data_IF_019118919709
#
_entry.id   IF_019118919709
#
_cell.length_a   1.000
_cell.length_b   1.000
_cell.length_c   1.000
_cell.angle_alpha   90.00
_cell.angle_beta   90.00
_cell.angle_gamma   90.00
#
_symmetry.space_group_name_H-M   'P 1'
#
loop_
_entity.id
_entity.type
_entity.pdbx_description
1 polymer ?
#
# COMPACT_ATOMS: atom_id res chain seq x y z
N UNK A 1 -1.47 -8.40 20.74
CA UNK A 1 -2.48 -7.61 20.42
C UNK A 1 -2.70 -6.91 18.88
N UNK A 2 -3.56 -6.82 18.72
CA UNK A 2 -3.97 -6.64 17.18
C UNK A 2 -3.48 -4.88 17.09
N UNK A 3 -2.62 -4.29 16.32
CA UNK A 3 -2.06 -3.22 16.47
C UNK A 3 -2.82 -2.30 15.66
N UNK A 4 -2.88 -0.64 15.88
CA UNK A 4 -4.10 -0.12 15.37
C UNK A 4 -3.46 0.35 13.75
N UNK A 5 -2.62 -0.56 13.39
CA UNK A 5 -2.20 -0.15 11.70
C UNK A 5 -3.24 -1.03 10.92
N UNK A 6 -3.85 -1.94 11.35
CA UNK A 6 -4.88 -2.77 10.38
C UNK A 6 -5.61 -1.32 10.06
N UNK A 7 -5.64 -0.64 10.52
CA UNK A 7 -7.29 0.44 10.13
C UNK A 7 -6.73 1.27 9.12
N UNK A 8 -5.44 1.53 8.56
CA UNK A 8 -5.07 2.63 7.47
C UNK A 8 -4.82 2.08 6.79
N UNK A 9 -4.47 0.33 6.41
CA UNK A 9 -4.18 -0.18 5.57
C UNK A 9 -4.89 -1.52 4.85
N UNK A 10 -6.20 -1.38 5.66
CA UNK A 10 -6.81 -2.88 5.12
C UNK A 10 -6.18 -4.18 4.70
N UNK A 11 -4.85 -4.60 4.86
CA UNK A 11 -4.68 -5.56 5.06
C UNK A 11 -5.16 -7.39 5.82
N UNK A 12 -5.77 -8.04 5.04
CA UNK A 12 -6.38 -8.67 6.07
C UNK A 12 -5.36 -9.78 6.63
N UNK A 13 -5.91 -9.76 7.84
CA UNK A 13 -5.54 -11.02 9.01
C UNK A 13 -3.13 -11.53 9.27
N UNK A 14 -3.05 -12.51 8.64
CA UNK A 14 -1.83 -12.58 8.41
C UNK A 14 -0.99 -12.50 7.23
N UNK A 15 -1.61 -11.94 5.80
CA UNK A 15 -0.89 -10.68 4.84
C UNK A 15 0.00 -10.13 5.76
N UNK A 16 0.12 -9.42 6.61
CA UNK A 16 1.52 -8.05 6.07
C UNK A 16 2.67 -8.52 6.69
N UNK A 17 2.92 -10.00 7.97
CA UNK A 17 3.88 -11.14 8.19
C UNK A 17 4.30 -11.50 6.51
N UNK A 18 3.56 -11.85 5.71
CA UNK A 18 4.37 -12.38 4.26
C UNK A 18 4.64 -11.56 3.23
N UNK A 19 3.78 -10.29 3.31
CA UNK A 19 4.48 -8.77 2.55
C UNK A 19 5.50 -8.79 2.99
N UNK A 20 5.57 -8.43 4.76
CA UNK A 20 6.90 -8.09 5.18
C UNK A 20 8.19 -8.80 4.54
N UNK A 21 8.07 -10.22 4.87
CA UNK A 21 9.10 -10.85 4.64
C UNK A 21 9.46 -10.94 3.35
N UNK A 22 8.20 -11.15 2.21
CA UNK A 22 8.76 -10.59 0.52
C UNK A 22 9.14 -9.24 0.49
N UNK A 23 8.77 -8.51 1.03
CA UNK A 23 9.79 -7.04 0.87
C UNK A 23 11.18 -7.29 1.31
N UNK A 24 11.38 -7.88 2.65
CA UNK A 24 12.80 -8.29 3.28
C UNK A 24 13.63 -8.90 2.22
N UNK A 25 12.81 -10.19 1.25
CA UNK A 25 13.69 -10.79 0.26
C UNK A 25 13.92 -9.83 -1.52
N UNK A 26 13.49 -8.58 -1.31
CA UNK A 26 13.55 -7.84 -2.36
C UNK A 26 14.56 -6.70 -1.62
N UNK A 27 14.90 -6.16 -0.66
CA UNK A 27 15.62 -5.51 0.07
C UNK A 27 14.74 -4.25 0.12
N UNK A 28 13.88 -4.13 0.46
CA UNK A 28 12.71 -3.35 0.71
C UNK A 28 11.66 -3.44 2.04
N UNK A 29 13.03 -3.88 3.20
CA UNK A 29 12.38 -3.96 4.50
C UNK A 29 12.66 -2.73 5.58
N UNK A 30 13.43 -1.81 5.18
CA UNK A 30 13.13 -0.51 5.74
C UNK A 30 12.65 -0.13 5.33
N UNK A 31 11.77 -0.34 4.12
CA UNK A 31 10.63 0.85 3.59
C UNK A 31 9.44 -0.06 3.54
N UNK A 32 8.66 -0.69 4.59
CA UNK A 32 7.69 -1.70 4.82
C UNK A 32 6.51 -0.59 4.78
N UNK A 33 6.77 0.44 5.33
CA UNK A 33 5.55 1.57 5.22
C UNK A 33 5.43 2.36 4.01
N UNK A 34 5.98 2.49 2.92
CA UNK A 34 6.00 2.82 1.80
C UNK A 34 5.27 1.79 1.07
N UNK A 35 5.42 0.40 1.24
CA UNK A 35 4.53 -0.80 1.13
C UNK A 35 3.24 -1.35 1.53
N UNK A 36 2.79 -0.39 2.49
CA UNK A 36 1.64 -0.52 3.76
C UNK A 36 0.89 0.82 2.81
N UNK A 37 1.02 1.93 2.69
CA UNK A 37 0.93 2.84 1.51
C UNK A 37 0.57 2.83 0.05
N UNK A 38 1.84 1.95 -0.15
CA UNK A 38 1.58 0.85 -1.84
C UNK A 38 0.51 0.37 -2.14
N UNK A 39 -0.10 -0.09 -0.95
CA UNK A 39 -1.14 -1.29 -1.02
C UNK A 39 -2.29 -0.63 -1.05
N UNK A 40 -2.59 0.19 -0.22
CA UNK A 40 -3.60 0.98 -0.23
C UNK A 40 -4.04 1.83 -1.09
N UNK A 41 -3.07 2.24 -1.89
CA UNK A 41 -3.11 2.86 -3.09
C UNK A 41 -3.63 2.34 -4.22
N UNK A 42 -2.55 0.68 -4.48
CA UNK A 42 -3.14 -0.41 -5.56
C UNK A 42 -4.42 -0.70 -5.62
N UNK A 43 -5.17 -1.06 -4.00
CA UNK A 43 -6.56 -1.55 -3.59
C UNK A 43 -7.31 -0.08 -4.31
N UNK A 44 -7.35 1.11 -4.26
CA UNK A 44 -8.40 2.03 -4.50
C UNK A 44 -8.24 1.86 -6.24
N UNK A 45 -6.50 2.38 -6.71
CA UNK A 45 -6.24 1.91 -7.93
C UNK A 45 -6.97 0.88 -8.82
N UNK A 46 -7.00 -0.46 -8.37
CA UNK A 46 -7.86 -1.64 -8.50
C UNK A 46 -9.73 -1.39 -8.50
N UNK A 47 -10.08 -0.71 -7.64
CA UNK A 47 -11.68 -0.31 -7.87
C UNK A 47 -11.59 -0.80 -6.18
N UNK A 48 -11.70 -0.83 -5.25
CA UNK A 48 -11.55 -1.14 -4.30
C UNK A 48 -12.04 -2.98 -3.72
N UNK A 49 -11.25 -4.17 -4.26
CA UNK A 49 -11.36 -5.14 -4.50
C UNK A 49 -11.80 -5.84 -3.25
N UNK A 50 -12.26 -7.04 -3.12
CA UNK A 50 -12.24 -7.60 -2.05
C UNK A 50 -11.41 -8.33 -1.90
N UNK A 51 -10.80 -7.70 -0.70
CA UNK A 51 -9.21 -8.29 -0.41
C UNK A 51 -9.32 -9.35 0.12
N UNK A 52 -9.63 -10.65 -0.40
CA UNK A 52 -9.39 -11.92 0.21
C UNK A 52 -8.65 -12.80 -0.90
N UNK A 53 -7.70 -13.92 -0.52
CA UNK A 53 -6.86 -14.88 -1.59
C UNK A 53 -7.56 -15.13 -2.77
N UNK A 54 -7.37 -14.96 -4.30
CA UNK A 54 -5.94 -14.55 -4.43
C UNK A 54 -5.69 -12.68 -4.81
N UNK A 55 -6.61 -12.08 -4.75
CA UNK A 55 -7.01 -11.05 -5.01
C UNK A 55 -6.12 -9.71 -3.66
N UNK A 56 -5.70 -10.31 -2.44
CA UNK A 56 -4.85 -9.60 -2.21
C UNK A 56 -3.54 -9.83 -2.12
N UNK A 57 -3.21 -10.89 -2.74
CA UNK A 57 -2.12 -11.28 -3.08
C UNK A 57 -1.55 -10.09 -4.41
N UNK A 58 -2.80 -9.95 -5.62
CA UNK A 58 -2.45 -8.75 -6.36
C UNK A 58 -2.19 -7.82 -6.21
N UNK A 59 -2.53 -6.93 -5.04
CA UNK A 59 -2.46 -5.81 -4.56
C UNK A 59 -1.03 -6.04 -3.72
N UNK A 60 -0.88 -6.63 -3.26
CA UNK A 60 0.69 -7.12 -2.66
C UNK A 60 1.83 -7.29 -3.74
N UNK A 61 1.69 -7.58 -4.65
CA UNK A 61 3.03 -7.65 -5.66
C UNK A 61 2.66 -6.48 -6.62
N UNK A 62 1.53 -5.62 -6.62
CA UNK A 62 1.69 -4.74 -7.54
C UNK A 62 2.25 -3.37 -6.15
N UNK A 63 1.98 -3.53 -4.50
CA UNK A 63 2.68 -2.38 -4.27
C UNK A 63 4.32 -2.81 -3.96
N UNK A 64 4.60 -3.66 -3.94
CA UNK A 64 5.66 -3.91 -3.57
C UNK A 64 6.47 -3.93 -5.54
N UNK A 65 6.16 -4.08 -6.22
CA UNK A 65 6.28 -3.15 -7.59
C UNK A 65 6.49 -1.63 -7.37
N UNK A 66 5.61 -1.35 -6.93
CA UNK A 66 5.29 0.11 -7.18
C UNK A 66 6.67 0.81 -6.29
N UNK A 67 7.15 0.19 -4.59
CA UNK A 67 8.10 0.85 -4.59
C UNK A 67 9.38 0.31 -4.86
N UNK A 68 9.55 -1.02 -5.01
CA UNK A 68 10.85 -1.39 -6.25
C UNK A 68 11.16 -0.10 -6.82
N UNK A 69 10.02 0.18 -8.12
CA UNK A 69 10.34 1.28 -9.22
C UNK A 69 10.14 2.36 -8.65
N UNK A 70 10.15 2.95 -7.49
CA UNK A 70 10.04 4.35 -6.60
C UNK A 70 8.97 5.47 -7.33
N UNK A 71 7.70 4.52 -7.87
CA UNK A 71 6.85 5.60 -8.63
C UNK A 71 5.86 5.80 -7.42
N UNK A 72 5.85 4.79 -5.74
CA UNK A 72 4.77 5.30 -5.24
C UNK A 72 5.11 6.41 -4.51
N UNK A 73 6.02 6.47 -3.88
CA UNK A 73 6.67 8.37 -3.40
C UNK A 73 6.04 9.37 -4.32
N UNK A 74 5.50 9.12 -5.21
CA UNK A 74 5.40 9.98 -6.45
C UNK A 74 3.59 10.79 -6.42
N UNK A 75 3.35 9.17 -5.94
CA UNK A 75 1.63 9.39 -6.02
C UNK A 75 0.75 9.84 -5.25
N UNK A 76 1.08 9.65 -3.64
CA UNK A 76 0.39 9.36 -2.47
C UNK A 76 0.60 11.54 -2.28
N UNK A 77 1.79 11.82 -2.82
CA UNK A 77 2.45 12.90 -2.34
C UNK A 77 1.38 13.97 -3.15
N UNK A 78 0.51 13.66 -4.46
CA UNK A 78 -0.01 14.82 -5.11
C UNK A 78 -1.70 14.69 -5.07
N UNK A 79 -2.21 13.75 -4.27
CA UNK A 79 -3.92 14.11 -3.98
C UNK A 79 -4.06 14.93 -2.68
N UNK A 80 -2.92 15.73 -1.79
CA UNK A 80 -3.24 16.66 -0.99
C UNK A 80 -2.76 17.62 -1.10
N UNK A 81 -2.89 18.44 -2.22
CA UNK A 81 -2.64 19.95 -3.04
C UNK A 81 -3.26 20.21 -4.11
N UNK A 82 -4.62 20.41 -4.13
CA UNK A 82 -5.21 20.76 -5.11
C UNK A 82 -6.44 21.44 -4.73
N UNK A 83 -7.04 21.37 -3.79
CA UNK A 83 -8.39 21.65 -3.33
C UNK A 83 -8.36 23.24 -2.17
N UNK A 84 -7.52 23.99 -2.11
CA UNK A 84 -7.50 24.87 -1.54
C UNK A 84 -7.33 26.32 -1.70
N UNK A 85 -7.60 26.77 -2.91
CA UNK A 85 -7.42 27.53 -3.74
C UNK A 85 -8.45 28.41 -4.81
N UNK A 86 -9.46 27.54 -4.46
CA UNK A 86 -11.22 27.98 -5.29
C UNK A 86 -12.22 28.61 -4.93
N UNK A 87 -11.81 29.10 -3.18
CA UNK A 87 -12.69 30.27 -2.88
C UNK A 87 -12.03 31.52 -2.68
N UNK A 88 -11.82 32.16 -3.45
CA UNK A 88 -12.59 33.32 -2.99
C UNK A 88 -13.89 33.60 -3.30
#
# INVERSE_FOLDING_TARGET
MPTGRVYTHEIPGGQPSNLRQQAIGLGLGDRFEDVEGAYADGDRMLGRLIKVTPSSKVVGDLALTLVGQDISRRSSARTRRRMTSLLR
#
